data_IF_897357883342
#
_entry.id   IF_897357883342
#
_cell.length_a   1.000
_cell.length_b   1.000
_cell.length_c   1.000
_cell.angle_alpha   90.00
_cell.angle_beta   90.00
_cell.angle_gamma   90.00
#
_symmetry.space_group_name_H-M   'P 1'
#
loop_
_entity.id
_entity.type
_entity.pdbx_description
1 polymer ?
#
# COMPACT_ATOMS: atom_id res chain seq x y z
N UNK A 1 0.99 -16.86 -14.13
CA UNK A 1 1.75 -17.95 -13.23
C UNK A 1 0.17 -18.84 -12.16
N UNK A 2 0.52 -19.90 -12.00
CA UNK A 2 -0.41 -20.11 -11.03
C UNK A 2 -0.97 -18.92 -10.10
N UNK A 3 -2.19 -18.88 -9.37
CA UNK A 3 -2.08 -18.03 -7.83
C UNK A 3 -1.90 -19.00 -6.85
N UNK A 4 -0.42 -18.60 -6.94
CA UNK A 4 0.71 -19.43 -5.87
C UNK A 4 -0.61 -19.60 -4.41
N UNK A 5 -0.96 -20.69 -3.85
CA UNK A 5 -1.66 -20.73 -3.05
C UNK A 5 -0.59 -20.31 -1.60
N UNK A 6 -1.22 -19.14 -0.92
CA UNK A 6 -0.34 -18.34 0.13
C UNK A 6 -0.10 -19.47 1.15
N UNK A 7 1.12 -20.13 1.40
CA UNK A 7 1.40 -20.95 2.24
C UNK A 7 1.05 -20.05 3.91
N UNK A 8 1.13 -19.07 3.83
CA UNK A 8 1.30 -18.16 5.25
C UNK A 8 0.09 -17.23 5.21
N UNK A 9 -1.14 -17.38 5.29
CA UNK A 9 -1.95 -16.05 5.41
C UNK A 9 -2.18 -15.22 6.47
N UNK A 10 -1.29 -15.35 7.29
CA UNK A 10 -0.95 -14.37 8.50
C UNK A 10 -0.12 -13.37 7.88
N UNK A 11 0.80 -13.36 6.93
CA UNK A 11 1.55 -12.29 6.00
C UNK A 11 0.30 -11.65 5.49
N UNK A 12 -0.81 -11.97 4.93
CA UNK A 12 -1.60 -11.24 4.02
C UNK A 12 -3.02 -10.58 4.96
N UNK A 13 -2.96 -10.54 6.41
CA UNK A 13 -3.96 -10.04 7.35
C UNK A 13 -3.63 -8.22 7.09
N UNK A 14 -5.03 -7.53 6.76
CA UNK A 14 -4.43 -6.10 6.89
C UNK A 14 -4.27 -5.89 8.49
N UNK A 15 -3.13 -4.81 8.09
CA UNK A 15 -2.79 -3.69 9.66
C UNK A 15 -2.66 -2.45 9.57
N UNK A 16 -3.05 -2.17 8.44
CA UNK A 16 -3.40 -0.46 8.15
C UNK A 16 -4.32 -0.33 7.37
N UNK A 17 -4.86 1.03 7.24
CA UNK A 17 -5.95 1.66 6.75
C UNK A 17 -5.44 2.53 5.51
N UNK A 18 -5.75 2.83 4.73
CA UNK A 18 -5.50 3.62 3.18
C UNK A 18 -6.77 4.59 3.20
N UNK A 19 -6.07 6.06 3.27
CA UNK A 19 -7.24 7.12 2.71
C UNK A 19 -6.30 7.69 1.32
N UNK A 20 -7.92 8.51 0.78
CA UNK A 20 -7.15 9.54 -0.16
C UNK A 20 -7.69 10.88 0.58
N UNK A 21 -6.55 12.00 0.32
CA UNK A 21 -6.69 13.49 0.96
C UNK A 21 -6.51 13.76 -0.29
N UNK A 22 -7.25 14.91 -0.70
CA UNK A 22 -6.59 16.13 -1.73
C UNK A 22 -5.92 17.15 -1.20
N UNK A 23 -4.49 17.46 -1.67
CA UNK A 23 -3.83 18.32 -1.68
C UNK A 23 -3.60 19.05 -2.89
N UNK A 24 -4.41 20.98 -3.01
CA UNK A 24 -4.26 21.46 -3.79
C UNK A 24 -5.32 21.06 -5.00
N UNK A 25 -6.34 20.40 -4.92
CA UNK A 25 -7.20 19.40 -5.61
C UNK A 25 -6.95 17.94 -6.88
N UNK A 26 -4.92 17.84 -6.26
CA UNK A 26 -4.37 16.32 -6.44
C UNK A 26 -4.85 15.47 -5.18
N UNK A 27 -5.83 14.19 -5.53
CA UNK A 27 -5.75 12.91 -4.75
C UNK A 27 -4.32 12.94 -4.84
N UNK A 28 -4.14 12.23 -2.88
CA UNK A 28 -2.66 11.50 -2.32
C UNK A 28 -3.02 10.25 -2.06
N UNK A 29 -2.14 9.34 -2.10
CA UNK A 29 -2.68 7.95 -1.25
C UNK A 29 -1.93 7.79 -0.14
N UNK A 30 -2.96 7.99 1.37
CA UNK A 30 -2.05 7.84 2.15
C UNK A 30 -2.41 6.37 3.01
N UNK A 31 -1.14 5.93 3.67
CA UNK A 31 -1.17 5.22 4.36
C UNK A 31 -1.62 5.75 6.22
N UNK A 32 -2.43 5.29 6.97
CA UNK A 32 -2.20 5.84 8.53
C UNK A 32 -1.69 4.71 9.18
N UNK A 33 -0.66 5.19 10.35
CA UNK A 33 0.11 4.74 11.10
C UNK A 33 -0.43 5.12 12.33
N UNK A 34 -1.34 3.77 13.31
CA UNK A 34 -2.12 4.30 14.90
C UNK A 34 -1.16 4.02 15.84
N UNK A 35 -0.21 3.27 15.53
CA UNK A 35 1.10 2.92 16.50
C UNK A 35 2.16 4.27 16.93
N UNK A 36 2.51 4.94 18.13
CA UNK A 36 2.37 5.79 18.62
C UNK A 36 3.95 5.48 18.67
N UNK A 37 4.31 4.60 18.98
CA UNK A 37 6.28 3.84 19.01
C UNK A 37 6.62 3.87 17.34
N UNK A 38 5.98 3.67 16.11
CA UNK A 38 6.25 3.66 15.25
C UNK A 38 6.16 5.19 14.65
N UNK A 39 4.85 6.01 15.09
CA UNK A 39 4.81 7.39 14.84
C UNK A 39 6.44 8.37 15.58
N UNK A 40 6.66 7.24 16.75
CA UNK A 40 8.20 8.47 17.07
C UNK A 40 9.22 7.61 16.80
N UNK A 41 9.33 6.65 16.47
CA UNK A 41 10.83 6.57 15.70
C UNK A 41 10.76 7.26 14.37
N UNK A 42 9.78 7.54 13.43
CA UNK A 42 10.00 8.49 12.56
C UNK A 42 9.98 10.00 12.26
N UNK A 43 9.31 10.12 13.48
CA UNK A 43 9.46 11.93 14.20
C UNK A 43 10.66 12.46 14.97
N UNK A 44 11.58 11.33 15.59
CA UNK A 44 13.26 11.01 16.47
C UNK A 44 13.72 10.79 14.78
N UNK A 45 13.34 10.78 13.91
CA UNK A 45 15.13 10.62 12.67
C UNK A 45 15.12 11.52 12.27
N UNK A 46 16.17 11.98 12.15
CA UNK A 46 16.90 13.21 12.06
C UNK A 46 17.14 13.75 10.54
N UNK A 47 16.74 12.68 9.90
CA UNK A 47 17.57 12.49 8.47
C UNK A 47 16.28 11.99 7.39
N UNK A 48 15.27 12.28 7.64
CA UNK A 48 14.11 11.91 6.66
C UNK A 48 14.50 11.35 5.49
N UNK A 49 15.25 12.17 4.85
CA UNK A 49 15.85 11.85 3.17
C UNK A 49 16.74 10.51 3.24
N UNK A 50 16.76 9.57 4.82
CA UNK A 50 17.80 8.16 4.05
C UNK A 50 16.63 7.11 4.64
N UNK A 51 15.01 7.78 4.85
CA UNK A 51 13.82 6.46 4.76
C UNK A 51 13.72 6.39 3.51
N UNK A 52 13.95 4.85 3.33
CA UNK A 52 13.75 4.32 1.91
C UNK A 52 12.71 3.44 2.15
N UNK A 53 11.75 3.69 0.70
CA UNK A 53 10.43 3.17 0.82
C UNK A 53 10.39 2.37 -0.34
N UNK A 54 9.39 0.94 -0.15
CA UNK A 54 9.35 0.52 -1.29
C UNK A 54 7.17 0.00 -1.44
N UNK A 55 6.76 -0.15 -2.36
CA UNK A 55 5.53 -0.12 -2.43
C UNK A 55 5.21 -1.69 -3.19
N UNK A 56 4.89 -2.40 -3.05
CA UNK A 56 4.74 -4.19 -3.91
C UNK A 56 2.99 -4.40 -3.69
N UNK A 57 2.74 -4.83 -4.82
CA UNK A 57 1.30 -5.00 -4.97
C UNK A 57 1.53 -6.40 -5.11
N UNK A 58 0.25 -7.38 -4.54
CA UNK A 58 -0.29 -8.90 -4.67
C UNK A 58 -1.97 -8.47 -4.89
N UNK A 59 -1.85 -10.21 -5.65
CA UNK A 59 -3.19 -10.32 -5.79
C UNK A 59 -3.83 -11.56 -4.83
N UNK A 60 -5.26 -11.45 -4.00
CA UNK A 60 -5.56 -12.37 -3.29
C UNK A 60 -6.96 -12.35 -3.86
N UNK A 61 -7.53 -14.04 -3.32
CA UNK A 61 -8.38 -14.40 -3.78
C UNK A 61 -9.43 -15.13 -2.75
N UNK A 62 -10.18 -14.27 -2.05
CA UNK A 62 -11.26 -14.58 -1.08
C UNK A 62 -12.46 -15.20 -1.46
N UNK A 63 -12.96 -16.37 -0.92
CA UNK A 63 -13.45 -17.21 -1.26
C UNK A 63 -14.96 -16.39 -1.40
N UNK A 64 -15.55 -15.32 -0.59
CA UNK A 64 -16.51 -14.82 -0.49
C UNK A 64 -16.73 -13.46 -1.45
N UNK A 65 -15.87 -12.47 -0.98
CA UNK A 65 -15.49 -11.10 -1.82
C UNK A 65 -14.97 -11.15 -3.18
N UNK A 66 -14.42 -12.82 -3.69
CA UNK A 66 -13.47 -12.54 -5.00
C UNK A 66 -12.24 -12.19 -4.83
N UNK A 67 -11.97 -11.92 -5.91
CA UNK A 67 -10.23 -11.12 -5.90
C UNK A 67 -9.73 -9.69 -5.49
N UNK A 68 -8.80 -9.76 -5.32
CA UNK A 68 -8.81 -8.04 -3.87
C UNK A 68 -7.29 -8.30 -4.49
N UNK A 69 -6.77 -6.93 -4.88
CA UNK A 69 -5.61 -6.23 -4.65
C UNK A 69 -5.04 -5.62 -3.29
N UNK A 70 -4.61 -6.26 -3.05
CA UNK A 70 -3.59 -5.76 -1.86
C UNK A 70 -2.36 -5.01 -2.04
N UNK A 71 -1.52 -4.34 -1.17
CA UNK A 71 -0.05 -3.61 -1.20
C UNK A 71 0.14 -3.80 0.17
N UNK A 72 1.85 -4.11 -0.01
CA UNK A 72 2.88 -4.15 1.41
C UNK A 72 3.84 -2.84 1.10
N UNK A 73 3.43 -1.76 2.22
CA UNK A 73 4.26 -0.73 1.96
C UNK A 73 5.38 -1.17 2.46
N UNK A 74 6.86 -1.04 2.80
CA UNK A 74 7.88 -1.17 3.29
C UNK A 74 8.11 -0.18 3.94
N UNK A 75 8.84 0.18 5.24
CA UNK A 75 9.51 2.00 5.36
C UNK A 75 10.51 0.72 6.27
N UNK A 76 12.24 1.42 5.70
CA UNK A 76 13.30 0.71 6.37
C UNK A 76 14.14 2.39 6.88
N UNK A 77 13.84 2.14 8.09
CA UNK A 77 14.72 3.27 9.11
C UNK A 77 15.95 2.67 10.00
N UNK A 78 17.05 3.06 9.27
CA UNK A 78 18.25 2.69 9.86
C UNK A 78 18.42 0.68 9.64
N UNK A 79 17.91 0.07 10.60
CA UNK A 79 18.29 -1.25 9.91
C UNK A 79 17.24 -2.31 10.27
N UNK A 80 16.00 -1.00 10.88
CA UNK A 80 14.83 -1.72 11.36
C UNK A 80 13.74 -1.70 9.98
N UNK A 81 12.88 -2.55 9.45
CA UNK A 81 12.21 -2.67 8.59
C UNK A 81 10.37 -2.43 8.78
N UNK A 82 9.30 -1.90 8.64
CA UNK A 82 8.62 -1.89 9.12
C UNK A 82 8.03 -2.10 8.09
N UNK A 83 6.61 -2.86 8.16
CA UNK A 83 5.71 -3.41 7.00
C UNK A 83 4.39 -3.28 7.47
N UNK A 84 3.76 -2.98 6.16
CA UNK A 84 2.06 -2.78 6.32
C UNK A 84 1.40 -2.90 5.08
N UNK A 85 0.54 -3.70 5.72
CA UNK A 85 -0.14 -4.83 4.61
C UNK A 85 -1.68 -3.96 4.62
N UNK A 86 -2.31 -3.32 3.72
CA UNK A 86 -3.56 -2.92 3.20
C UNK A 86 -3.94 -3.34 1.93
N UNK A 87 -5.73 -3.18 2.02
CA UNK A 87 -6.41 -4.00 0.86
C UNK A 87 -7.07 -2.41 0.63
N UNK A 88 -5.89 -1.99 -0.48
CA UNK A 88 -7.15 -0.23 -0.83
C UNK A 88 -8.02 -0.17 -1.70
N UNK A 89 -8.88 0.45 -1.68
CA UNK A 89 -9.58 1.03 -3.23
C UNK A 89 -9.17 1.61 -3.88
N UNK A 90 -9.70 1.38 -5.43
CA UNK A 90 -9.22 1.83 -6.79
C UNK A 90 -8.36 2.61 -6.88
N UNK A 91 -9.49 4.12 -6.15
CA UNK A 91 -8.57 5.29 -6.22
C UNK A 91 -7.61 5.43 -5.78
N UNK A 92 -7.15 4.66 -4.35
CA UNK A 92 -5.95 4.68 -3.87
C UNK A 92 -4.70 4.18 -4.82
N UNK A 93 -4.89 3.24 -5.17
CA UNK A 93 -4.09 2.41 -6.56
C UNK A 93 -3.59 3.45 -7.50
N UNK A 94 -4.74 4.17 -7.89
CA UNK A 94 -4.77 5.36 -9.17
C UNK A 94 -3.94 6.48 -8.78
N UNK A 95 -4.21 6.77 -7.38
CA UNK A 95 -3.62 8.10 -6.68
C UNK A 95 -2.08 7.61 -6.33
N UNK A 96 -1.65 6.25 -6.15
CA UNK A 96 0.13 5.92 -6.33
C UNK A 96 0.16 6.21 -7.21
N UNK A 97 -0.16 5.71 -8.44
CA UNK A 97 0.42 5.22 -9.66
C UNK A 97 0.49 6.79 -10.85
N UNK A 98 -0.43 7.58 -10.26
CA UNK A 98 -0.43 8.71 -11.12
C UNK A 98 0.71 9.86 -10.33
N UNK A 99 0.67 9.95 -8.96
CA UNK A 99 2.02 10.84 -8.03
C UNK A 99 3.30 10.19 -7.64
N UNK A 100 3.16 8.51 -8.24
CA UNK A 100 4.60 7.92 -7.93
C UNK A 100 4.92 7.92 -5.82
N UNK A 101 4.01 8.53 -5.54
CA UNK A 101 4.10 8.88 -3.79
C UNK A 101 3.22 8.20 -2.90
N UNK A 102 3.68 8.00 -1.72
CA UNK A 102 2.97 7.91 -0.56
C UNK A 102 3.03 9.09 0.41
N UNK A 103 1.99 9.32 1.47
CA UNK A 103 1.90 9.67 2.48
C UNK A 103 1.63 8.68 3.54
N UNK A 104 2.57 9.03 4.75
CA UNK A 104 2.31 8.30 6.30
C UNK A 104 1.72 9.23 6.74
N UNK A 105 0.47 8.92 7.34
CA UNK A 105 -0.23 10.01 8.08
C UNK A 105 -0.87 9.30 9.22
N UNK A 106 -0.40 10.56 10.63
CA UNK A 106 -1.19 10.03 11.55
C UNK A 106 -2.37 9.76 11.88
N UNK A 107 -3.19 9.50 12.98
CA UNK A 107 -4.90 9.52 13.40
C UNK A 107 -5.10 10.65 13.60
N UNK A 108 -5.37 11.83 13.77
CA UNK A 108 -4.98 13.00 13.21
C UNK A 108 -5.64 13.48 11.78
N UNK A 109 -4.71 13.08 11.18
CA UNK A 109 -4.68 13.37 9.61
C UNK A 109 -3.13 14.19 9.35
N UNK A 110 -2.37 14.35 10.38
CA UNK A 110 -0.79 14.89 10.40
C UNK A 110 0.05 14.10 9.37
N UNK A 111 0.72 14.73 8.45
CA UNK A 111 1.69 14.25 7.72
C UNK A 111 2.97 13.75 8.57
N UNK A 112 3.41 12.48 9.01
CA UNK A 112 4.34 12.01 9.26
C UNK A 112 5.70 12.30 8.77
N UNK A 113 5.52 11.77 7.41
CA UNK A 113 6.38 12.12 6.15
C UNK A 113 6.03 11.40 4.75
N UNK A 114 6.63 11.99 3.57
CA UNK A 114 5.91 11.60 2.62
C UNK A 114 6.99 10.89 1.51
N UNK A 115 7.09 9.67 0.87
CA UNK A 115 8.15 8.96 -0.05
C UNK A 115 7.82 8.77 -1.44
N UNK A 116 8.89 9.24 -2.27
CA UNK A 116 8.45 8.54 -3.37
C UNK A 116 8.56 6.86 -3.78
N UNK A 117 8.07 6.37 -4.59
CA UNK A 117 7.89 4.93 -4.48
C UNK A 117 8.27 4.51 -5.93
N UNK A 118 9.17 3.15 -6.22
CA UNK A 118 8.82 2.79 -7.52
C UNK A 118 8.01 2.10 -7.64
N UNK A 119 6.38 2.15 -8.62
CA UNK A 119 5.15 1.74 -8.71
C UNK A 119 5.45 0.51 -9.90
N UNK A 120 6.54 0.61 -10.79
CA UNK A 120 6.59 -0.40 -11.70
C UNK A 120 6.08 -1.88 -11.58
N UNK A 121 6.04 -2.58 -10.10
CA UNK A 121 5.52 -3.98 -9.72
C UNK A 121 4.31 -3.78 -9.44
N UNK A 122 3.87 -2.62 -8.66
CA UNK A 122 2.50 -2.31 -8.74
C UNK A 122 1.35 -2.40 -9.68
N UNK A 123 2.27 -1.67 -10.60
CA UNK A 123 1.27 -1.38 -11.88
C UNK A 123 1.05 -2.86 -12.73
N UNK A 124 2.05 -3.50 -12.95
CA UNK A 124 2.05 -5.10 -13.15
C UNK A 124 0.66 -5.52 -12.46
N UNK A 125 1.19 -5.84 -11.47
CA UNK A 125 0.12 -6.10 -10.35
C UNK A 125 -1.40 -5.77 -10.68
N UNK A 126 -1.69 -4.49 -10.75
CA UNK A 126 -3.41 -3.94 -11.16
C UNK A 126 -3.16 -4.01 -12.72
N UNK A 127 -2.55 -4.42 -13.54
CA UNK A 127 -2.28 -4.84 -14.91
C UNK A 127 -3.17 -6.51 -15.00
N UNK A 128 -2.79 -7.45 -14.08
CA UNK A 128 -3.02 -8.34 -14.05
C UNK A 128 -4.23 -8.61 -13.31
N UNK A 129 -4.55 -7.89 -12.13
CA UNK A 129 -5.70 -8.03 -11.34
C UNK A 129 -7.04 -7.65 -12.62
N UNK A 130 -6.91 -6.71 -13.64
CA UNK A 130 -7.91 -6.51 -14.51
C UNK A 130 -7.90 -7.67 -15.25
N UNK A 131 -7.04 -7.90 -16.07
CA UNK A 131 -6.97 -9.15 -16.56
C UNK A 131 -7.85 -9.91 -16.30
N UNK A 132 -7.26 -10.75 -14.55
CA UNK A 132 -8.47 -11.88 -14.34
C UNK A 132 -9.82 -11.25 -13.93
N UNK A 133 -9.83 -9.93 -13.35
CA UNK A 133 -11.14 -9.88 -13.29
C UNK A 133 -12.32 -10.05 -14.81
N UNK A 134 -11.53 -9.60 -16.06
CA UNK A 134 -12.36 -9.80 -17.03
C UNK A 134 -12.57 -10.76 -17.74
N UNK A 135 -11.64 -12.02 -16.78
CA UNK A 135 -11.95 -13.24 -17.41
C UNK A 135 -12.74 -13.89 -16.38
N UNK A 136 -13.13 -13.40 -15.02
CA UNK A 136 -14.27 -14.00 -14.31
C UNK A 136 -15.40 -12.94 -14.88
N UNK A 137 -15.48 -11.99 -15.30
CA UNK A 137 -16.28 -11.34 -15.73
C UNK A 137 -17.11 -12.24 -17.18
N UNK A 138 -16.01 -12.83 -17.90
CA UNK A 138 -16.65 -13.34 -19.25
C UNK A 138 -17.14 -14.70 -18.98
N UNK A 139 -17.01 -15.34 -17.86
CA UNK A 139 -17.24 -16.55 -17.06
C UNK A 139 -18.65 -16.87 -16.40
N UNK A 140 -19.36 -15.59 -16.10
CA UNK A 140 -20.47 -15.25 -15.11
C UNK A 140 -21.58 -15.22 -16.99
#
# INVERSE_FOLDING_TARGET
MPLDKIEDTEKFIQTHKTLILHIKENPVACIVEENLENISKYTTFENKSKIKASLRGFLNKHEEIGLLVGCKFKVQINDEVLEYTTYPANEFIDAVILNEMIFLIDNQMKQIFSCKISTDQFVKTKSEFNKFQEILDKQK
#
